data_IF_223786470447
#
_entry.id   IF_223786470447
#
_cell.length_a   1.000
_cell.length_b   1.000
_cell.length_c   1.000
_cell.angle_alpha   90.00
_cell.angle_beta   90.00
_cell.angle_gamma   90.00
#
_symmetry.space_group_name_H-M   'P 1'
#
loop_
_entity.id
_entity.type
_entity.pdbx_description
1 polymer ?
#
# COMPACT_ATOMS: atom_id res chain seq x y z
N UNK A 1 -3.03 -6.90 -37.07
CA UNK A 1 -3.76 -7.41 -36.21
C UNK A 1 -2.96 -6.62 -34.88
N UNK A 2 -3.85 -5.11 -34.61
CA UNK A 2 -3.85 -5.14 -32.85
C UNK A 2 -4.71 -6.23 -32.06
N UNK A 3 -3.75 -6.23 -31.17
CA UNK A 3 -4.51 -7.49 -30.07
C UNK A 3 -4.90 -6.55 -29.34
N UNK A 4 -6.76 -6.23 -28.83
CA UNK A 4 -7.44 -6.05 -28.08
C UNK A 4 -7.24 -6.36 -26.72
N UNK A 5 -6.71 -5.26 -25.58
CA UNK A 5 -6.69 -5.83 -24.18
C UNK A 5 -7.65 -6.59 -23.59
N UNK A 6 -7.95 -7.84 -22.75
CA UNK A 6 -9.00 -8.30 -22.05
C UNK A 6 -9.65 -7.05 -21.24
N UNK A 7 -10.74 -7.57 -20.88
CA UNK A 7 -11.56 -6.38 -19.84
C UNK A 7 -11.17 -6.88 -18.37
N UNK A 8 -10.59 -7.82 -18.33
CA UNK A 8 -9.41 -8.18 -16.57
C UNK A 8 -7.88 -7.55 -16.90
N UNK A 9 -7.47 -6.86 -18.16
CA UNK A 9 -6.35 -6.12 -17.71
C UNK A 9 -6.41 -4.84 -17.86
N UNK A 10 -7.67 -4.36 -18.84
CA UNK A 10 -8.39 -3.08 -18.70
C UNK A 10 -8.27 -3.07 -17.14
N UNK A 11 -9.19 -3.58 -16.37
CA UNK A 11 -9.66 -3.33 -15.20
C UNK A 11 -8.21 -3.30 -14.58
N UNK A 12 -7.49 -4.44 -14.51
CA UNK A 12 -6.07 -4.34 -13.54
C UNK A 12 -5.33 -2.92 -13.59
N UNK A 13 -5.37 -2.47 -15.21
CA UNK A 13 -4.54 -1.68 -15.15
C UNK A 13 -5.16 -0.35 -14.87
N UNK A 14 -6.73 0.11 -14.56
CA UNK A 14 -7.64 1.14 -14.26
C UNK A 14 -7.80 1.10 -12.70
N UNK A 15 -7.64 0.04 -12.27
CA UNK A 15 -7.16 -0.22 -10.32
C UNK A 15 -5.68 0.16 -9.96
N UNK A 16 -4.63 -0.04 -11.13
CA UNK A 16 -3.04 0.56 -10.92
C UNK A 16 -3.05 2.00 -10.62
N UNK A 17 -3.79 2.83 -12.00
CA UNK A 17 -4.23 4.46 -12.32
C UNK A 17 -4.42 4.30 -11.00
N UNK A 18 -5.61 4.56 -10.99
CA UNK A 18 -6.44 5.28 -9.65
C UNK A 18 -6.07 4.81 -8.36
N UNK A 19 -4.92 3.78 -8.20
CA UNK A 19 -4.15 4.01 -6.80
C UNK A 19 -2.89 4.85 -6.96
N UNK A 20 -2.01 4.66 -8.04
CA UNK A 20 -1.13 6.05 -8.31
C UNK A 20 -1.52 7.68 -7.99
N UNK A 21 -3.28 8.06 -8.49
CA UNK A 21 -3.89 9.02 -8.33
C UNK A 21 -4.19 9.24 -6.91
N UNK A 22 -4.54 7.89 -5.81
CA UNK A 22 -4.69 8.45 -4.90
C UNK A 22 -3.80 8.50 -3.82
N UNK A 23 -2.24 7.90 -4.32
CA UNK A 23 -1.36 8.27 -3.98
C UNK A 23 -0.71 9.41 -3.92
N UNK A 24 -0.56 10.04 -5.28
CA UNK A 24 -0.43 11.42 -5.45
C UNK A 24 -1.25 12.29 -4.84
N UNK A 25 -2.09 12.42 -4.37
CA UNK A 25 -3.10 12.92 -4.00
C UNK A 25 -2.90 13.48 -2.53
N UNK A 26 -2.54 12.21 -1.71
CA UNK A 26 -2.23 12.04 0.04
C UNK A 26 -0.61 12.40 -0.39
N UNK A 27 0.21 12.60 -1.03
CA UNK A 27 1.41 13.00 -0.98
C UNK A 27 1.54 14.50 -1.38
N UNK A 28 0.90 14.94 -2.01
CA UNK A 28 0.49 16.31 -2.43
C UNK A 28 -0.10 16.96 -0.84
N UNK A 29 -1.28 16.49 -0.01
CA UNK A 29 -1.63 17.09 0.49
C UNK A 29 -1.06 16.93 2.45
N UNK A 30 -0.29 15.61 2.73
CA UNK A 30 0.19 15.26 4.05
C UNK A 30 1.66 15.39 3.54
N UNK A 31 2.52 15.22 2.15
CA UNK A 31 3.91 14.42 2.21
C UNK A 31 4.71 13.16 3.08
N UNK A 32 4.81 12.86 3.33
CA UNK A 32 6.00 11.69 3.43
C UNK A 32 4.89 10.71 4.35
N UNK A 33 3.96 11.69 5.62
CA UNK A 33 2.73 11.07 6.37
C UNK A 33 1.96 10.07 5.10
N UNK A 34 1.35 11.40 4.08
CA UNK A 34 0.51 10.65 3.40
C UNK A 34 0.99 9.52 2.50
N UNK A 35 2.51 9.58 2.26
CA UNK A 35 2.60 8.43 1.39
C UNK A 35 2.77 7.41 1.70
N UNK A 36 2.81 7.53 3.62
CA UNK A 36 3.00 6.13 4.64
C UNK A 36 0.82 5.69 4.56
N UNK A 37 0.47 6.98 5.01
CA UNK A 37 -1.47 6.28 4.67
C UNK A 37 -1.58 5.94 3.19
N UNK A 38 -0.94 6.01 2.39
CA UNK A 38 -1.39 5.02 1.24
C UNK A 38 -0.88 3.84 1.16
N UNK A 39 0.08 3.47 1.83
CA UNK A 39 0.58 2.68 1.96
C UNK A 39 0.30 1.63 2.59
N UNK A 40 -0.17 2.37 3.59
CA UNK A 40 -1.23 1.71 4.83
C UNK A 40 -2.50 0.75 3.85
N UNK A 41 -3.41 1.70 3.35
CA UNK A 41 -4.53 1.66 2.97
C UNK A 41 -4.53 0.59 1.89
N UNK A 42 -3.78 0.61 1.24
CA UNK A 42 -3.20 -0.45 0.21
C UNK A 42 -2.94 -1.86 1.02
N UNK A 43 -2.09 -1.86 1.64
CA UNK A 43 -1.82 -3.08 2.71
C UNK A 43 -2.94 -3.81 3.06
N UNK A 44 -3.72 -2.74 3.62
CA UNK A 44 -5.38 -3.52 4.25
C UNK A 44 -6.53 -3.94 3.36
N UNK A 45 -6.30 -3.24 2.03
CA UNK A 45 -7.05 -3.66 1.14
C UNK A 45 -6.32 -5.44 0.52
N UNK A 46 -5.10 -5.27 0.29
CA UNK A 46 -4.31 -6.78 0.46
C UNK A 46 -4.91 -7.89 1.33
N UNK A 47 -4.62 -7.74 2.68
CA UNK A 47 -5.00 -8.64 3.37
C UNK A 47 -6.45 -8.40 3.59
N UNK A 48 -7.27 -7.32 2.91
CA UNK A 48 -9.01 -7.85 3.58
C UNK A 48 -9.05 -8.87 2.22
N UNK A 49 -8.70 -9.09 0.83
CA UNK A 49 -8.46 -10.06 0.07
C UNK A 49 -8.28 -11.39 0.08
N UNK A 50 -7.07 -11.11 1.36
CA UNK A 50 -6.61 -12.66 2.05
C UNK A 50 -6.11 -12.56 3.12
N UNK A 51 -6.92 -12.89 4.01
CA UNK A 51 -6.86 -12.65 5.82
C UNK A 51 -5.80 -13.14 6.72
N UNK A 52 -5.20 -14.37 5.56
CA UNK A 52 -4.07 -14.89 6.33
C UNK A 52 -2.66 -13.90 6.45
N UNK A 53 -2.66 -13.01 5.15
CA UNK A 53 -1.74 -11.77 5.46
C UNK A 53 -1.66 -10.70 6.47
N UNK A 54 -2.43 -11.08 7.49
CA UNK A 54 -2.60 -9.81 8.34
C UNK A 54 -1.46 -10.33 9.66
N UNK A 55 -0.88 -11.64 9.90
CA UNK A 55 0.24 -12.30 10.74
C UNK A 55 1.43 -11.12 9.86
N UNK A 56 1.61 -11.30 8.87
CA UNK A 56 2.61 -10.87 7.69
C UNK A 56 2.82 -9.62 7.73
N UNK A 57 1.85 -9.04 7.69
CA UNK A 57 1.50 -7.11 7.75
C UNK A 57 1.98 -7.00 9.47
N UNK A 58 1.48 -7.11 10.45
CA UNK A 58 1.46 -7.02 11.80
C UNK A 58 3.06 -7.57 12.38
N UNK A 59 3.63 -8.65 11.92
CA UNK A 59 4.56 -8.91 12.26
C UNK A 59 6.15 -8.00 11.42
N UNK A 60 5.88 -7.18 10.16
CA UNK A 60 6.44 -6.24 9.26
C UNK A 60 6.42 -5.39 10.02
N UNK A 61 5.24 -4.43 10.45
CA UNK A 61 4.95 -3.38 11.25
C UNK A 61 5.96 -3.33 13.06
N UNK A 62 5.77 -4.64 13.43
CA UNK A 62 6.53 -4.52 14.95
C UNK A 62 8.01 -4.87 15.17
N UNK A 63 8.14 -5.72 13.53
CA UNK A 63 9.93 -5.38 13.52
C UNK A 63 10.60 -3.85 12.91
N UNK A 64 9.34 -3.01 12.60
CA UNK A 64 9.83 -1.96 12.20
C UNK A 64 9.43 -1.24 13.20
N UNK A 65 8.81 -1.09 14.00
CA UNK A 65 8.53 -0.05 15.38
C UNK A 65 9.47 -0.99 16.12
N UNK A 66 10.04 -2.05 16.51
CA UNK A 66 11.05 -2.26 17.65
C UNK A 66 12.23 -1.68 17.09
N UNK A 67 13.01 -1.85 15.63
CA UNK A 67 14.29 -1.50 15.18
C UNK A 67 14.51 0.56 15.95
N UNK A 68 13.31 1.27 15.82
CA UNK A 68 13.10 2.61 16.72
C UNK A 68 12.67 2.78 17.75
N UNK A 69 12.39 1.95 18.43
CA UNK A 69 11.89 2.11 19.40
C UNK A 69 13.23 1.56 20.56
N UNK A 70 14.03 0.88 20.08
CA UNK A 70 15.75 0.76 21.20
C UNK A 70 15.97 2.01 20.93
N UNK A 71 16.20 2.58 19.61
CA UNK A 71 17.27 4.27 19.19
C UNK A 71 16.72 5.15 20.44
N UNK A 72 15.74 5.35 21.53
CA UNK A 72 15.38 6.56 22.06
C UNK A 72 15.82 6.13 23.51
N UNK A 73 16.70 5.22 23.84
CA UNK A 73 16.98 4.92 25.41
C UNK A 73 18.47 4.09 25.44
N UNK A 74 19.49 5.28 24.81
CA UNK A 74 20.94 5.46 25.17
C UNK A 74 21.34 7.05 25.35
#
# INVERSE_FOLDING_TARGET
MQQVPSISEVRRARRSAHWEERQARQVAERGEAGLADAWWDRARAICKADPELWNDLARTLENWTGRHDGSHGA
#
